data_IF_785419889870
#
_entry.id   IF_785419889870
#
_cell.length_a   1.000
_cell.length_b   1.000
_cell.length_c   1.000
_cell.angle_alpha   90.00
_cell.angle_beta   90.00
_cell.angle_gamma   90.00
#
_symmetry.space_group_name_H-M   'P 1'
#
loop_
_entity.id
_entity.type
_entity.pdbx_description
1 polymer ?
#
# COMPACT_ATOMS: atom_id res chain seq x y z
N UNK A 1 -5.43 -19.75 -5.60
CA UNK A 1 -4.27 -20.29 -6.14
C UNK A 1 -3.46 -18.75 -6.38
N UNK A 2 -2.25 -19.25 -5.82
CA UNK A 2 -1.22 -18.04 -5.69
C UNK A 2 -0.54 -18.06 -7.05
N UNK A 3 -0.72 -16.87 -7.60
CA UNK A 3 0.01 -16.52 -8.91
C UNK A 3 1.94 -16.44 -8.44
N UNK A 4 2.40 -16.94 -9.09
CA UNK A 4 4.19 -16.60 -8.52
C UNK A 4 3.80 -15.11 -9.32
N UNK A 5 4.02 -13.70 -8.77
CA UNK A 5 4.82 -12.75 -9.63
C UNK A 5 6.38 -13.28 -10.21
N UNK A 6 5.62 -13.05 -11.60
CA UNK A 6 7.17 -13.19 -12.47
C UNK A 6 8.26 -11.64 -12.32
N UNK A 7 9.26 -11.81 -10.91
CA UNK A 7 10.45 -10.82 -10.48
C UNK A 7 10.71 -10.11 -11.90
N UNK A 8 11.15 -8.83 -12.02
CA UNK A 8 12.36 -8.65 -12.72
C UNK A 8 13.29 -10.13 -13.27
N UNK A 9 13.46 -9.85 -14.34
CA UNK A 9 13.93 -10.99 -15.36
C UNK A 9 14.96 -11.75 -14.03
N UNK A 10 15.23 -13.17 -14.58
CA UNK A 10 16.43 -13.83 -14.43
C UNK A 10 18.15 -13.35 -14.44
N UNK A 11 18.27 -12.75 -13.30
CA UNK A 11 19.69 -12.13 -13.44
C UNK A 11 19.81 -11.07 -12.13
N UNK A 12 18.73 -10.41 -11.26
CA UNK A 12 19.11 -9.08 -10.65
C UNK A 12 20.34 -9.89 -9.44
N UNK A 13 20.85 -9.51 -8.99
CA UNK A 13 21.98 -9.53 -7.61
C UNK A 13 21.65 -8.76 -6.81
N UNK A 14 22.12 -9.56 -5.51
CA UNK A 14 21.62 -8.99 -4.22
C UNK A 14 22.28 -7.47 -4.01
N UNK A 15 23.26 -7.37 -4.65
CA UNK A 15 24.34 -5.97 -4.81
C UNK A 15 23.28 -5.04 -5.40
N UNK A 16 22.84 -5.47 -6.54
CA UNK A 16 21.39 -4.51 -7.33
C UNK A 16 20.25 -4.02 -6.45
N UNK A 17 20.15 -5.27 -5.48
CA UNK A 17 18.85 -5.11 -4.86
C UNK A 17 19.01 -4.10 -3.89
N UNK A 18 20.01 -4.03 -3.31
CA UNK A 18 20.55 -3.03 -1.93
C UNK A 18 21.30 -2.05 -2.65
N UNK A 19 21.53 -1.59 -3.85
CA UNK A 19 22.06 -0.24 -4.40
C UNK A 19 21.56 0.60 -3.10
N UNK A 20 22.71 1.76 -3.08
CA UNK A 20 22.44 3.07 -1.91
C UNK A 20 21.94 2.47 -0.89
N UNK A 21 21.25 1.41 0.05
CA UNK A 21 20.73 0.88 1.11
C UNK A 21 22.07 0.06 1.72
N UNK A 22 22.73 -0.55 1.54
CA UNK A 22 23.97 -1.73 2.07
C UNK A 22 24.89 -2.10 0.63
N UNK A 23 26.10 -2.35 1.04
CA UNK A 23 26.75 -3.15 0.57
C UNK A 23 26.51 -4.49 0.70
N UNK A 24 26.46 -5.25 -0.74
CA UNK A 24 25.95 -6.89 -0.89
C UNK A 24 26.94 -7.06 -1.68
N UNK A 25 27.41 -8.63 -1.91
CA UNK A 25 27.83 -9.17 -2.94
C UNK A 25 27.26 -9.19 -3.99
N UNK A 26 27.54 -9.61 -5.11
CA UNK A 26 26.70 -9.67 -6.71
C UNK A 26 26.86 -10.96 -6.75
N UNK A 27 25.52 -11.67 -6.17
CA UNK A 27 24.92 -12.43 -5.52
C UNK A 27 23.42 -13.20 -6.14
N UNK A 28 23.36 -13.65 -7.54
CA UNK A 28 21.67 -14.02 -8.25
C UNK A 28 21.16 -14.36 -7.13
N UNK A 29 19.98 -13.70 -7.06
CA UNK A 29 18.77 -14.15 -6.08
C UNK A 29 17.32 -14.17 -6.77
N UNK A 30 16.81 -14.95 -6.71
CA UNK A 30 15.20 -15.39 -7.38
C UNK A 30 13.73 -14.99 -6.88
N UNK A 31 14.18 -14.30 -5.49
CA UNK A 31 13.02 -14.00 -5.16
C UNK A 31 13.48 -12.87 -3.88
N UNK A 32 12.53 -12.24 -3.58
CA UNK A 32 12.44 -11.52 -1.62
C UNK A 32 11.10 -12.10 -0.98
N UNK A 33 11.69 -12.19 0.51
CA UNK A 33 10.28 -12.60 1.02
C UNK A 33 10.56 -12.05 2.83
N UNK A 34 9.51 -11.70 3.80
CA UNK A 34 9.77 -11.02 4.74
C UNK A 34 9.33 -11.98 5.83
N UNK A 35 8.63 -12.94 5.49
CA UNK A 35 7.80 -14.27 6.09
C UNK A 35 8.66 -15.63 5.75
N UNK A 36 9.35 -15.56 6.56
CA UNK A 36 10.29 -17.44 6.61
C UNK A 36 9.01 -18.04 5.85
N UNK A 37 8.01 -18.32 6.07
CA UNK A 37 7.10 -19.27 5.19
C UNK A 37 7.03 -18.65 3.86
N UNK A 38 7.26 -18.31 3.28
CA UNK A 38 7.10 -18.15 1.96
C UNK A 38 8.05 -17.94 1.15
N UNK A 39 9.39 -18.24 1.59
CA UNK A 39 10.73 -18.02 1.41
C UNK A 39 10.95 -19.13 0.18
N UNK A 40 11.39 -19.13 -0.81
CA UNK A 40 11.89 -20.26 -1.51
C UNK A 40 13.64 -20.39 -2.01
N UNK A 41 13.71 -21.49 -2.80
CA UNK A 41 15.13 -21.54 -3.21
C UNK A 41 15.84 -20.21 -4.00
N UNK A 42 16.66 -19.36 -3.41
CA UNK A 42 17.59 -18.51 -3.91
C UNK A 42 17.01 -17.47 -4.03
N UNK A 43 15.80 -17.22 -2.97
CA UNK A 43 15.11 -16.17 -2.05
C UNK A 43 16.11 -15.48 -1.19
N UNK A 44 16.38 -14.37 -1.33
CA UNK A 44 16.55 -13.44 -0.26
C UNK A 44 15.26 -13.01 1.17
N UNK A 45 16.03 -13.25 2.51
CA UNK A 45 15.08 -13.72 3.60
C UNK A 45 15.48 -12.27 4.35
N UNK A 46 14.54 -10.79 4.53
CA UNK A 46 14.15 -9.81 5.12
C UNK A 46 13.97 -9.98 6.35
N UNK A 47 14.82 -9.93 7.35
CA UNK A 47 14.32 -10.26 8.73
C UNK A 47 13.93 -9.18 9.21
N UNK A 48 13.18 -8.60 9.43
CA UNK A 48 12.59 -7.45 10.19
C UNK A 48 11.99 -7.44 11.52
N UNK A 49 12.78 -6.76 12.31
CA UNK A 49 11.28 -6.73 13.57
C UNK A 49 10.33 -7.23 13.47
N UNK A 50 9.41 -7.70 14.05
CA UNK A 50 8.28 -7.76 14.16
C UNK A 50 7.89 -7.26 15.39
N UNK A 51 6.06 -7.47 15.53
CA UNK A 51 5.51 -7.15 16.61
C UNK A 51 5.98 -8.32 17.70
N UNK A 52 5.96 -9.23 17.90
CA UNK A 52 6.10 -9.90 18.94
C UNK A 52 7.46 -10.88 19.31
N UNK A 53 8.43 -10.71 17.96
CA UNK A 53 9.80 -11.85 17.43
C UNK A 53 10.48 -10.77 16.52
N UNK A 54 11.93 -10.63 16.63
CA UNK A 54 12.90 -10.45 15.59
C UNK A 54 12.91 -11.52 14.18
N UNK A 55 12.59 -11.07 12.88
CA UNK A 55 12.73 -11.96 12.22
C UNK A 55 14.31 -13.17 12.21
N UNK A 56 15.54 -12.64 12.74
CA UNK A 56 16.01 -13.57 12.79
C UNK A 56 16.07 -14.84 13.61
N UNK A 57 14.79 -14.69 14.40
CA UNK A 57 14.59 -15.88 15.38
C UNK A 57 14.26 -17.12 14.16
N UNK A 58 13.67 -16.78 12.92
CA UNK A 58 13.45 -17.67 11.91
C UNK A 58 14.05 -17.89 10.62
N UNK A 59 15.74 -17.58 11.13
CA UNK A 59 16.56 -17.75 9.74
C UNK A 59 17.00 -19.47 9.92
N UNK A 60 16.84 -19.90 10.46
CA UNK A 60 17.27 -21.76 10.57
C UNK A 60 16.04 -21.86 9.28
N UNK A 61 15.08 -21.55 9.73
CA UNK A 61 13.79 -22.55 8.87
C UNK A 61 13.94 -21.40 7.05
N UNK A 62 14.59 -20.29 7.41
CA UNK A 62 14.64 -19.67 5.84
C UNK A 62 15.47 -20.10 4.75
N UNK A 63 16.88 -20.31 5.83
CA UNK A 63 18.01 -21.55 4.93
C UNK A 63 17.01 -22.85 4.43
N UNK A 64 16.84 -23.54 5.54
CA UNK A 64 16.23 -24.50 5.48
C UNK A 64 14.90 -24.72 3.79
N UNK A 65 14.37 -23.18 3.96
CA UNK A 65 13.90 -23.27 2.77
C UNK A 65 14.24 -22.94 2.00
N UNK A 66 15.58 -22.42 1.68
CA UNK A 66 16.46 -22.22 0.90
C UNK A 66 16.82 -20.68 0.73
N UNK A 67 16.95 -19.99 1.23
CA UNK A 67 17.36 -18.58 1.14
C UNK A 67 19.10 -18.61 0.47
N UNK A 68 18.95 -17.74 0.00
CA UNK A 68 20.02 -17.76 -0.76
C UNK A 68 21.44 -16.46 -0.01
N UNK A 69 20.62 -15.67 1.04
CA UNK A 69 21.15 -15.01 1.92
C UNK A 69 20.19 -14.11 2.98
N UNK A 70 20.52 -13.15 4.12
CA UNK A 70 19.53 -13.02 4.89
C UNK A 70 20.06 -11.50 4.89
N UNK A 71 18.68 -10.63 4.85
CA UNK A 71 19.15 -8.88 5.06
C UNK A 71 18.37 -8.99 6.65
N UNK A 72 19.17 -8.27 7.41
CA UNK A 72 18.67 -8.08 9.12
C UNK A 72 18.67 -6.97 9.41
N UNK A 73 17.70 -6.59 10.36
CA UNK A 73 17.32 -5.27 11.06
C UNK A 73 18.59 -5.33 11.77
N UNK A 74 19.71 -4.49 11.66
CA UNK A 74 20.61 -4.27 12.63
C UNK A 74 20.54 -3.02 13.69
N UNK A 75 19.34 -2.28 14.39
CA UNK A 75 18.69 -1.68 14.84
C UNK A 75 18.93 -2.51 16.30
N UNK A 76 17.80 -3.80 15.71
CA UNK A 76 16.94 -4.26 17.10
C UNK A 76 17.88 -5.94 16.65
N UNK A 77 18.33 -6.39 16.05
CA UNK A 77 18.92 -7.82 15.79
C UNK A 77 20.56 -7.99 16.57
N UNK A 78 21.42 -8.79 16.45
CA UNK A 78 22.51 -9.46 15.90
C UNK A 78 22.81 -10.51 15.14
N UNK A 79 23.86 -10.10 14.91
CA UNK A 79 24.20 -11.10 13.59
C UNK A 79 24.57 -12.65 14.87
N UNK A 80 24.44 -13.25 13.55
CA UNK A 80 23.98 -15.12 14.00
C UNK A 80 25.32 -15.28 13.12
N UNK A 81 25.33 -16.56 13.43
CA UNK A 81 26.61 -17.35 13.03
C UNK A 81 25.87 -18.75 12.44
N UNK A 82 25.79 -18.56 10.67
CA UNK A 82 25.13 -19.23 9.97
C UNK A 82 25.96 -19.20 8.37
N UNK A 83 25.95 -20.03 6.92
CA UNK A 83 26.11 -20.29 6.10
C UNK A 83 26.16 -19.45 5.17
N UNK A 84 24.98 -18.50 5.13
CA UNK A 84 24.63 -18.09 3.92
C UNK A 84 24.71 -16.32 4.12
N UNK A 85 25.35 -15.39 3.07
CA UNK A 85 25.43 -14.46 3.05
C UNK A 85 24.69 -13.50 4.41
N UNK A 86 25.11 -12.54 5.31
CA UNK A 86 23.91 -11.64 6.58
C UNK A 86 24.26 -10.21 5.78
N UNK A 87 23.65 -9.52 5.62
CA UNK A 87 23.76 -7.96 5.01
C UNK A 87 22.83 -7.71 6.56
N UNK A 88 23.77 -6.82 7.09
CA UNK A 88 22.93 -6.10 7.99
C UNK A 88 22.37 -4.10 7.52
N UNK A 89 21.20 -3.99 7.79
CA UNK A 89 20.34 -3.00 7.37
C UNK A 89 19.99 -2.43 8.68
N UNK A 90 20.16 -0.72 9.28
CA UNK A 90 19.48 -0.34 10.10
C UNK A 90 18.47 0.18 9.78
N UNK A 91 17.27 -0.30 10.36
CA UNK A 91 15.81 0.34 10.28
C UNK A 91 15.51 -0.62 8.92
N UNK A 92 15.61 -1.79 8.71
CA UNK A 92 15.20 -2.55 7.73
C UNK A 92 13.87 -2.70 7.37
N UNK A 93 13.03 -2.32 8.74
CA UNK A 93 11.55 -2.21 8.40
C UNK A 93 10.98 -1.02 7.33
N UNK A 94 11.56 0.22 6.95
CA UNK A 94 11.64 1.30 6.85
C UNK A 94 12.15 1.45 5.07
N UNK A 95 12.47 0.46 5.02
CA UNK A 95 13.40 0.42 3.28
C UNK A 95 13.13 -0.92 2.41
N UNK A 96 11.67 -1.55 3.01
CA UNK A 96 11.42 -2.34 2.19
C UNK A 96 10.33 -2.02 1.38
N UNK A 97 9.86 -1.11 1.41
CA UNK A 97 9.33 -0.29 0.23
C UNK A 97 10.05 0.15 -0.90
N UNK A 98 11.29 0.53 -0.86
CA UNK A 98 12.46 0.59 -1.86
C UNK A 98 13.01 -0.56 -2.33
N UNK A 99 13.20 -1.64 -0.84
CA UNK A 99 13.36 -2.71 -1.79
C UNK A 99 12.46 -3.58 -3.04
N UNK A 100 11.46 -3.74 -2.16
CA UNK A 100 10.09 -3.84 -2.89
C UNK A 100 9.69 -4.00 -4.22
N UNK A 101 9.35 -1.85 -4.28
CA UNK A 101 9.89 -1.59 -5.52
C UNK A 101 10.62 -1.89 -6.70
N UNK A 102 11.93 -2.15 -6.30
CA UNK A 102 13.23 -2.29 -6.72
C UNK A 102 12.90 -3.44 -7.31
N UNK A 103 12.38 -4.34 -7.07
CA UNK A 103 12.40 -6.04 -6.93
C UNK A 103 11.29 -5.90 -7.99
N UNK A 104 10.05 -5.49 -7.65
CA UNK A 104 9.35 -5.43 -8.91
C UNK A 104 9.12 -4.90 -10.18
N UNK A 105 9.92 -3.73 -9.94
CA UNK A 105 10.20 -2.43 -11.43
C UNK A 105 9.37 -1.68 -11.52
N UNK A 106 9.38 -0.97 -10.51
CA UNK A 106 8.78 0.03 -10.00
C UNK A 106 7.28 0.06 -10.76
N UNK A 107 6.10 -0.68 -10.38
CA UNK A 107 5.12 -0.89 -10.75
C UNK A 107 3.71 0.20 -10.54
N UNK A 108 4.08 0.68 -9.63
CA UNK A 108 3.41 2.17 -9.23
C UNK A 108 4.12 3.13 -10.77
N UNK A 109 5.08 2.88 -11.53
CA UNK A 109 5.50 3.93 -12.43
C UNK A 109 4.20 4.06 -13.82
N UNK A 110 4.13 2.29 -13.84
CA UNK A 110 2.83 2.13 -14.80
C UNK A 110 1.84 1.42 -14.72
N UNK A 111 1.76 1.76 -13.58
CA UNK A 111 0.00 1.83 -13.03
C UNK A 111 -0.16 2.45 -12.46
N UNK A 112 -1.58 3.61 -12.45
CA UNK A 112 -1.60 4.77 -11.54
C UNK A 112 -2.03 4.71 -10.31
N UNK A 113 -1.81 4.23 -9.07
CA UNK A 113 -2.47 4.20 -8.25
C UNK A 113 -3.38 4.95 -7.16
N UNK A 114 -4.47 4.79 -6.78
CA UNK A 114 -5.46 5.43 -6.67
C UNK A 114 -5.72 5.22 -4.67
N UNK A 115 -5.18 5.61 -3.80
CA UNK A 115 -5.26 4.94 -2.44
C UNK A 115 -6.21 6.05 -1.55
N UNK A 116 -7.42 4.76 -1.40
CA UNK A 116 -8.62 5.16 -0.41
C UNK A 116 -8.55 4.80 1.51
N UNK A 117 -8.55 6.01 1.84
CA UNK A 117 -8.81 5.93 3.46
C UNK A 117 -9.63 6.72 4.31
N UNK A 118 -10.05 6.66 5.26
CA UNK A 118 -11.01 6.69 6.01
C UNK A 118 -11.46 5.75 6.99
N UNK A 119 -12.00 5.60 8.25
CA UNK A 119 -12.82 5.13 9.11
C UNK A 119 -13.99 3.82 8.32
N UNK A 120 -14.61 4.70 7.57
CA UNK A 120 -15.77 4.36 6.74
C UNK A 120 -15.92 4.29 5.10
N UNK A 121 -15.97 3.29 4.66
CA UNK A 121 -16.60 3.89 2.87
C UNK A 121 -15.33 3.76 2.04
N UNK A 122 -14.10 3.01 2.52
CA UNK A 122 -12.83 2.76 2.06
C UNK A 122 -13.11 1.38 0.81
N UNK A 123 -13.83 0.46 1.16
CA UNK A 123 -13.67 -0.57 0.18
C UNK A 123 -14.84 0.05 -1.00
N UNK A 124 -15.79 0.45 -0.10
CA UNK A 124 -17.23 0.85 -1.40
C UNK A 124 -16.62 1.51 -2.11
N UNK A 125 -15.31 2.81 -2.19
CA UNK A 125 -15.33 3.45 -2.93
C UNK A 125 -13.70 3.35 -3.54
N UNK A 126 -13.08 2.41 -2.90
CA UNK A 126 -11.79 1.78 -4.03
C UNK A 126 -12.43 0.89 -4.46
N UNK A 127 -13.32 0.07 -4.41
CA UNK A 127 -14.41 -0.83 -5.41
C UNK A 127 -15.00 -0.19 -6.39
N UNK A 128 -15.62 0.98 -6.32
CA UNK A 128 -16.24 1.89 -6.97
C UNK A 128 -15.16 2.50 -8.03
N UNK A 129 -14.39 3.41 -7.38
CA UNK A 129 -13.06 3.81 -8.44
C UNK A 129 -12.75 2.63 -9.65
N UNK A 130 -12.60 0.97 -8.74
CA UNK A 130 -11.70 0.81 -9.81
C UNK A 130 -12.84 0.25 -11.14
N UNK A 131 -13.85 -0.08 -10.85
CA UNK A 131 -15.30 -0.85 -11.20
C UNK A 131 -15.39 0.47 -12.95
N UNK A 132 -15.54 1.75 -11.98
CA UNK A 132 -15.35 2.96 -12.82
C UNK A 132 -14.60 3.14 -14.53
N UNK A 133 -13.30 2.55 -13.61
CA UNK A 133 -12.19 2.42 -14.82
C UNK A 133 -12.46 1.54 -15.77
N UNK A 134 -13.34 0.32 -15.09
CA UNK A 134 -13.32 -1.06 -16.01
C UNK A 134 -14.41 -0.71 -16.82
N UNK A 135 -15.56 0.34 -16.33
CA UNK A 135 -16.35 0.74 -17.57
C UNK A 135 -15.71 1.63 -18.58
N UNK A 136 -14.95 1.87 -18.38
CA UNK A 136 -14.25 3.37 -19.05
C UNK A 136 -13.31 2.58 -20.07
N UNK A 137 -13.47 1.54 -20.23
CA UNK A 137 -12.86 0.24 -20.63
C UNK A 137 -10.95 0.36 -20.74
N UNK A 138 -10.48 1.12 -19.21
CA UNK A 138 -9.41 0.77 -18.42
C UNK A 138 -9.05 0.05 -17.84
N UNK A 139 -8.16 -0.98 -17.92
CA UNK A 139 -8.24 -2.06 -17.06
C UNK A 139 -7.87 -1.32 -15.62
N UNK A 140 -8.39 -1.87 -14.21
CA UNK A 140 -8.25 -1.47 -13.31
C UNK A 140 -8.08 -2.56 -12.46
N UNK A 141 -7.03 -2.65 -11.46
CA UNK A 141 -7.01 -3.24 -10.69
C UNK A 141 -7.85 -2.94 -9.08
N UNK A 142 -8.23 -3.83 -8.44
CA UNK A 142 -8.71 -3.24 -6.77
C UNK A 142 -7.70 -4.31 -5.97
N UNK A 143 -7.50 -3.83 -4.87
CA UNK A 143 -6.79 -4.38 -3.94
C UNK A 143 -7.97 -4.22 -2.11
N UNK A 144 -8.21 -5.00 -1.61
CA UNK A 144 -8.77 -4.53 -0.44
C UNK A 144 -9.59 -5.76 0.26
N UNK A 145 -10.50 -4.85 1.43
CA UNK A 145 -10.91 -6.34 1.98
C UNK A 145 -12.21 -7.20 1.25
N UNK A 146 -11.95 -6.98 0.21
CA UNK A 146 -13.02 -8.19 -0.95
C UNK A 146 -11.98 -8.68 -1.58
N UNK A 147 -10.77 -8.56 -1.16
CA UNK A 147 -9.40 -9.43 -1.82
C UNK A 147 -8.81 -8.56 -2.65
N UNK A 148 -8.27 -9.05 -3.84
CA UNK A 148 -8.07 -8.23 -5.09
C UNK A 148 -8.15 -9.27 -6.22
N UNK A 149 -7.71 -8.54 -7.57
CA UNK A 149 -8.23 -8.78 -9.04
C UNK A 149 -8.61 -7.52 -9.94
N UNK A 150 -8.75 -7.71 -11.26
CA UNK A 150 -9.16 -6.95 -12.60
C UNK A 150 -10.59 -7.34 -12.63
N UNK A 151 -11.46 -6.67 -12.63
CA UNK A 151 -12.75 -6.48 -12.76
C UNK A 151 -13.61 -7.36 -11.50
N UNK A 152 -12.75 -8.47 -11.12
CA UNK A 152 -13.39 -9.23 -10.03
C UNK A 152 -12.49 -9.12 -8.88
N UNK A 153 -13.02 -9.10 -7.76
CA UNK A 153 -12.04 -9.39 -6.63
C UNK A 153 -12.42 -10.80 -6.32
N UNK A 154 -11.10 -11.48 -5.64
CA UNK A 154 -11.26 -12.81 -5.45
C UNK A 154 -10.13 -13.34 -3.71
N UNK A 155 -10.47 -13.65 -3.18
CA UNK A 155 -9.67 -14.75 -2.01
C UNK A 155 -9.94 -13.53 -0.98
N UNK A 156 -10.71 -14.00 0.17
CA UNK A 156 -10.88 -13.04 1.22
C UNK A 156 -8.95 -13.13 2.00
N UNK A 157 -8.93 -11.92 2.52
CA UNK A 157 -7.56 -11.56 2.85
C UNK A 157 -8.32 -11.07 4.38
N UNK A 158 -7.17 -11.34 5.07
CA UNK A 158 -6.85 -11.55 6.55
C UNK A 158 -6.75 -9.86 7.03
N UNK A 159 -6.42 -8.98 5.93
CA UNK A 159 -5.68 -7.91 6.09
C UNK A 159 -6.02 -6.89 4.98
N UNK A 160 -7.06 -5.78 5.02
CA UNK A 160 -7.87 -5.05 4.51
C UNK A 160 -6.42 -4.26 3.41
N UNK A 161 -5.01 -3.91 3.80
CA UNK A 161 -4.18 -3.57 2.91
C UNK A 161 -3.25 -4.59 3.06
N UNK A 162 -2.53 -5.54 2.19
CA UNK A 162 -1.21 -6.36 2.06
C UNK A 162 -0.62 -5.78 2.65
N UNK A 163 0.58 -6.89 2.98
CA UNK A 163 2.11 -6.61 3.59
C UNK A 163 2.90 -5.42 2.51
N UNK A 164 3.85 -5.23 2.80
CA UNK A 164 4.73 -4.29 1.39
C UNK A 164 5.24 -5.12 0.33
N UNK A 165 5.65 -6.49 0.29
CA UNK A 165 6.24 -7.05 -0.62
C UNK A 165 4.91 -7.67 -1.54
N UNK A 166 3.48 -8.13 -0.22
CA UNK A 166 2.93 -8.64 -1.68
C UNK A 166 2.05 -7.39 -1.72
N UNK A 167 1.59 -6.35 -1.77
CA UNK A 167 1.06 -5.66 -2.21
C UNK A 167 2.20 -4.85 -3.61
N UNK A 168 3.50 -4.47 -3.32
CA UNK A 168 4.10 -4.14 -4.75
C UNK A 168 4.27 -5.27 -5.66
N UNK A 169 4.06 -6.66 -5.23
CA UNK A 169 3.65 -8.23 -6.18
C UNK A 169 2.29 -7.84 -6.81
N UNK A 170 1.21 -7.63 -6.18
CA UNK A 170 -0.15 -7.38 -6.62
C UNK A 170 0.35 -5.85 -7.42
N UNK A 171 0.77 -5.36 -7.17
CA UNK A 171 0.56 -3.93 -8.63
C UNK A 171 1.28 -4.36 -9.71
N UNK A 172 2.84 -5.07 -9.81
CA UNK A 172 3.68 -5.69 -10.77
C UNK A 172 2.34 -6.45 -11.79
N UNK A 173 1.69 -7.84 -10.86
CA UNK A 173 0.63 -8.56 -11.31
C UNK A 173 -0.30 -7.86 -12.25
N UNK A 174 -0.31 -6.88 -11.72
CA UNK A 174 -1.53 -5.46 -12.65
C UNK A 174 -1.14 -5.54 -13.98
N UNK A 175 -0.15 -4.61 -13.54
CA UNK A 175 0.82 -3.99 -14.80
C UNK A 175 0.91 -5.40 -16.08
N UNK A 176 1.72 -6.18 -15.42
CA UNK A 176 1.91 -7.60 -16.28
C UNK A 176 0.45 -8.11 -17.30
N UNK A 177 -0.67 -7.75 -16.38
CA UNK A 177 -1.67 -8.04 -17.14
C UNK A 177 -2.57 -6.96 -18.04
N UNK A 178 -1.57 -5.68 -18.23
CA UNK A 178 -1.88 -4.83 -18.88
C UNK A 178 -2.94 -3.61 -18.14
N UNK A 179 -3.56 -3.60 -17.40
CA UNK A 179 -3.51 -2.54 -16.26
C UNK A 179 -3.08 -1.20 -16.11
N UNK A 180 -3.97 -0.46 -16.45
CA UNK A 180 -3.47 1.27 -16.29
C UNK A 180 -3.56 1.75 -14.89
N UNK A 181 -4.61 1.29 -13.88
CA UNK A 181 -5.13 2.12 -12.81
C UNK A 181 -5.34 1.10 -11.69
N UNK A 182 -4.91 1.24 -10.62
CA UNK A 182 -4.97 0.27 -9.46
C UNK A 182 -6.08 0.97 -7.99
N UNK A 183 -7.09 0.54 -7.41
CA UNK A 183 -7.49 0.96 -6.47
C UNK A 183 -7.64 0.07 -5.42
N UNK A 184 -6.68 0.79 -4.27
CA UNK A 184 -6.23 0.04 -3.28
C UNK A 184 -6.69 0.86 -1.90
N UNK A 185 -7.38 -0.04 -0.73
CA UNK A 185 -7.72 0.83 0.90
C UNK A 185 -6.21 0.25 1.36
N UNK A 186 -5.95 1.87 1.88
CA UNK A 186 -5.19 2.19 2.92
C UNK A 186 -5.76 2.16 4.11
N UNK A 187 -5.51 1.14 4.87
CA UNK A 187 -5.69 1.32 6.44
C UNK A 187 -5.21 2.50 7.17
N UNK A 188 -5.06 2.68 8.31
CA UNK A 188 -4.14 3.46 8.93
C UNK A 188 -3.12 2.58 10.03
N UNK A 189 -3.71 1.38 10.03
CA UNK A 189 -2.54 0.24 10.64
C UNK A 189 -1.20 -0.25 9.22
N UNK A 190 -2.05 0.27 8.12
CA UNK A 190 -0.98 0.10 6.72
C UNK A 190 0.14 1.25 6.62
N UNK A 191 -0.43 2.72 7.16
CA UNK A 191 0.49 3.61 7.01
C UNK A 191 1.57 3.37 8.35
N UNK A 192 1.11 3.38 9.51
CA UNK A 192 1.51 3.30 10.41
C UNK A 192 2.79 2.07 10.30
N UNK A 193 2.64 0.21 9.82
CA UNK A 193 3.56 -0.61 9.09
C UNK A 193 4.15 -0.42 7.77
N UNK A 194 3.95 0.40 7.51
CA UNK A 194 4.96 0.87 6.09
C UNK A 194 4.69 0.00 4.90
N UNK A 195 3.37 -0.85 4.83
CA UNK A 195 2.84 -1.42 4.13
C UNK A 195 2.37 -0.54 2.91
N UNK A 196 2.82 0.49 2.45
CA UNK A 196 2.28 1.24 1.48
C UNK A 196 3.27 1.78 0.75
N UNK A 197 4.53 1.99 1.53
CA UNK A 197 5.74 2.22 1.69
C UNK A 197 6.44 2.06 -0.02
N UNK A 198 6.95 2.97 -0.66
CA UNK A 198 7.45 2.37 -1.91
C UNK A 198 6.40 2.53 -3.41
N UNK A 199 5.13 2.86 -2.72
CA UNK A 199 3.71 2.95 -4.20
C UNK A 199 3.93 4.33 -3.92
N UNK A 200 3.74 4.97 -5.74
CA UNK A 200 3.80 6.43 -5.88
C UNK A 200 2.25 6.12 -6.22
N UNK A 201 1.58 7.43 -5.73
CA UNK A 201 0.20 7.52 -5.38
C UNK A 201 -0.21 8.43 -6.50
N UNK A 202 -0.97 8.14 -7.58
CA UNK A 202 -1.27 9.39 -8.51
C UNK A 202 -2.52 10.03 -7.88
N UNK A 203 -3.14 9.19 -6.99
CA UNK A 203 -4.60 9.81 -6.41
C UNK A 203 -4.62 9.41 -4.34
N UNK A 204 -5.22 9.92 -3.71
CA UNK A 204 -5.51 10.01 -2.50
C UNK A 204 -6.95 10.78 -2.20
N UNK A 205 -7.81 9.61 -1.62
CA UNK A 205 -9.02 9.81 -1.36
C UNK A 205 -9.18 9.58 -0.16
N UNK A 206 -9.44 10.59 0.91
CA UNK A 206 -10.33 10.98 1.76
C UNK A 206 -12.02 10.52 2.09
N UNK A 207 -12.26 9.79 3.18
CA UNK A 207 -13.97 9.19 2.74
C UNK A 207 -14.30 9.82 4.10
N UNK A 208 -14.23 9.96 5.24
CA UNK A 208 -14.23 10.61 6.53
C UNK A 208 -13.56 9.77 7.64
N UNK A 209 -13.49 10.54 9.24
CA UNK A 209 -13.08 9.97 10.34
C UNK A 209 -14.07 9.82 11.51
N UNK A 210 -14.23 9.03 12.13
CA UNK A 210 -14.94 8.97 13.43
C UNK A 210 -14.35 7.47 13.86
N UNK A 211 -14.66 7.50 15.73
CA UNK A 211 -14.29 6.91 16.36
C UNK A 211 -14.12 5.39 16.19
N UNK A 212 -12.72 5.08 16.29
CA UNK A 212 -12.36 3.50 15.41
C UNK A 212 -11.30 3.36 15.86
N UNK A 213 -10.28 1.90 15.95
CA UNK A 213 -8.90 2.02 16.46
C UNK A 213 -8.32 3.01 17.43
N UNK A 214 -8.89 3.43 18.52
CA UNK A 214 -8.20 3.91 19.87
C UNK A 214 -7.54 3.22 20.27
N UNK A 215 -7.80 1.75 20.62
CA UNK A 215 -7.10 1.33 21.27
C UNK A 215 -5.62 0.57 20.75
N UNK A 216 -5.16 1.29 19.71
CA UNK A 216 -4.31 0.78 18.53
C UNK A 216 -3.40 2.28 18.66
N UNK A 217 -4.24 3.32 17.92
CA UNK A 217 -3.55 4.11 18.31
C UNK A 217 -3.26 5.34 19.51
N UNK A 218 -3.75 5.39 20.01
CA UNK A 218 -4.05 5.72 21.54
C UNK A 218 -5.49 6.87 21.50
N UNK A 219 -5.24 7.88 20.48
CA UNK A 219 -5.95 9.33 20.37
C UNK A 219 -6.53 9.05 19.22
N UNK A 220 -7.78 10.13 19.06
CA UNK A 220 -7.80 10.42 17.35
C UNK A 220 -7.52 11.02 16.78
N UNK A 221 -6.40 12.12 17.54
CA UNK A 221 -5.30 12.65 16.84
C UNK A 221 -4.69 11.66 16.21
N UNK A 222 -4.20 11.06 17.13
CA UNK A 222 -2.90 9.72 16.31
C UNK A 222 -3.36 9.35 15.50
N UNK A 223 -4.42 8.85 15.33
CA UNK A 223 -5.73 8.21 14.47
C UNK A 223 -5.65 9.31 12.97
N UNK A 224 -5.99 10.18 13.27
CA UNK A 224 -6.04 11.35 11.87
C UNK A 224 -4.88 11.26 11.51
N UNK A 225 -3.39 11.54 12.52
CA UNK A 225 -2.42 12.22 11.94
C UNK A 225 -2.03 10.94 10.89
N UNK A 226 -2.07 9.37 11.48
CA UNK A 226 -1.77 8.47 10.65
C UNK A 226 -2.46 8.37 9.29
N UNK A 227 -3.42 8.50 9.08
CA UNK A 227 -4.48 8.83 8.06
C UNK A 227 -4.02 10.23 7.27
N UNK A 228 -3.46 11.44 7.72
CA UNK A 228 -3.32 12.34 6.89
C UNK A 228 -1.89 11.96 6.00
N UNK A 229 -1.19 11.53 7.04
CA UNK A 229 -0.37 10.73 5.91
C UNK A 229 -0.19 10.51 4.72
N UNK A 230 -0.93 9.93 4.39
CA UNK A 230 -1.31 9.48 3.02
C UNK A 230 -0.92 10.41 2.05
N UNK A 231 -1.31 12.46 2.48
CA UNK A 231 -1.97 12.78 2.14
C UNK A 231 -0.49 13.86 1.88
N UNK A 232 0.08 14.13 2.90
CA UNK A 232 0.74 15.27 3.46
C UNK A 232 2.98 14.05 3.20
N UNK A 233 2.96 13.13 3.89
CA UNK A 233 4.19 12.96 3.60
C UNK A 233 4.48 11.79 1.72
N UNK A 234 3.13 11.33 1.30
CA UNK A 234 3.49 10.99 0.28
C UNK A 234 3.69 11.95 -1.10
N UNK A 235 4.01 11.83 -2.00
CA UNK A 235 4.04 12.60 -3.21
C UNK A 235 2.43 12.12 -4.17
N UNK A 236 1.67 12.67 -3.42
CA UNK A 236 0.23 12.51 -4.21
C UNK A 236 0.16 13.70 -5.43
N UNK A 237 -0.33 13.22 -6.73
CA UNK A 237 -0.79 14.36 -7.58
C UNK A 237 -2.05 14.77 -7.64
N UNK A 238 -2.99 14.16 -6.69
CA UNK A 238 -4.47 14.41 -6.86
C UNK A 238 -5.17 14.42 -5.12
N UNK A 239 -5.24 15.34 -4.59
CA UNK A 239 -5.74 14.74 -3.43
C UNK A 239 -7.51 15.17 -3.47
N UNK A 240 -7.82 14.18 -3.40
CA UNK A 240 -9.88 14.43 -2.87
C UNK A 240 -10.47 13.76 -1.42
N UNK A 241 -10.28 14.84 -0.81
CA UNK A 241 -11.29 15.11 0.52
C UNK A 241 -12.50 15.72 0.63
N UNK A 242 -13.48 14.34 1.47
CA UNK A 242 -14.60 14.64 1.85
C UNK A 242 -14.98 15.44 3.01
N UNK A 243 -15.57 17.01 3.35
CA UNK A 243 -15.88 17.66 3.95
C UNK A 243 -16.90 17.50 4.90
N UNK A 244 -17.34 16.26 4.59
CA UNK A 244 -18.96 15.79 5.79
C UNK A 244 -18.39 15.92 7.35
N UNK A 245 -16.87 15.04 7.45
CA UNK A 245 -16.70 15.76 8.69
C UNK A 245 -15.21 16.89 9.48
N UNK A 246 -15.68 17.09 10.71
CA UNK A 246 -14.48 18.33 10.85
C UNK A 246 -13.12 17.80 10.42
N UNK A 247 -12.24 16.90 10.49
CA UNK A 247 -11.13 16.10 10.62
C UNK A 247 -11.52 15.94 8.56
N UNK A 248 -11.93 16.18 7.86
CA UNK A 248 -12.29 16.02 6.71
C UNK A 248 -11.70 17.35 6.01
N UNK A 249 -12.62 18.48 6.94
CA UNK A 249 -12.32 20.12 6.69
C UNK A 249 -10.77 20.83 6.99
N UNK A 250 -10.81 19.77 7.92
CA UNK A 250 -8.76 19.77 8.80
C UNK A 250 -7.75 19.69 8.01
N UNK A 251 -8.00 18.78 7.37
CA UNK A 251 -7.38 17.85 6.26
C UNK A 251 -6.79 18.39 4.77
N UNK A 252 -7.98 18.99 4.68
CA UNK A 252 -8.31 19.91 3.44
C UNK A 252 -7.50 21.26 3.27
N UNK A 253 -7.54 21.14 4.72
CA UNK A 253 -6.84 23.06 5.17
C UNK A 253 -5.05 22.58 4.55
N UNK A 254 -4.67 21.55 5.42
CA UNK A 254 -3.31 21.46 5.30
C UNK A 254 -2.84 20.69 3.56
N UNK A 255 -3.90 20.13 3.16
CA UNK A 255 -3.44 19.90 1.53
C UNK A 255 -2.83 20.83 0.98
N UNK A 256 -3.60 22.35 1.27
CA UNK A 256 -3.64 23.53 0.60
C UNK A 256 -4.39 23.45 -0.69
N UNK A 257 -4.51 24.31 -1.63
CA UNK A 257 -5.60 25.23 -2.70
C UNK A 257 -6.16 24.14 -3.47
N UNK A 258 -5.16 23.28 -4.15
CA UNK A 258 -4.91 22.24 -4.45
C UNK A 258 -5.82 20.87 -4.96
N UNK A 259 -6.19 21.08 -3.31
CA UNK A 259 -7.19 19.40 -2.97
C UNK A 259 -8.72 19.66 -3.54
N UNK A 260 -8.87 18.67 -4.60
CA UNK A 260 -10.66 18.60 -4.56
C UNK A 260 -11.31 18.39 -3.56
N UNK A 261 -12.46 18.91 -2.90
CA UNK A 261 -13.13 18.53 -2.06
C UNK A 261 -14.50 18.51 -2.69
N UNK A 262 -15.39 17.47 -1.67
CA UNK A 262 -16.65 16.53 -1.99
C UNK A 262 -17.55 16.71 -0.54
N UNK A 263 -18.58 17.41 -0.71
CA UNK A 263 -19.88 17.02 0.31
C UNK A 263 -20.94 16.88 0.25
N UNK A 264 -21.89 16.38 0.72
CA UNK A 264 -23.28 16.14 0.55
C UNK A 264 -24.22 17.28 1.30
N UNK A 265 -23.06 18.33 2.21
CA UNK A 265 -23.73 19.49 3.04
C UNK A 265 -23.16 20.99 2.33
N UNK A 266 -24.44 21.25 2.04
CA UNK A 266 -24.39 22.70 1.37
C UNK A 266 -23.13 23.56 2.10
N UNK A 267 -23.68 24.04 3.64
CA UNK A 267 -22.12 25.15 4.30
C UNK A 267 -21.05 24.28 4.34
N UNK A 268 -20.62 22.95 3.96
CA UNK A 268 -19.54 22.98 3.60
C UNK A 268 -18.73 23.61 2.54
N UNK A 269 -19.29 23.81 1.50
CA UNK A 269 -18.53 24.24 0.56
C UNK A 269 -17.19 25.15 0.60
N UNK A 270 -16.49 24.53 0.08
CA UNK A 270 -14.59 25.49 0.16
C UNK A 270 -14.53 26.25 -0.68
N UNK A 271 -14.65 27.63 -0.36
CA UNK A 271 -14.72 28.30 -1.03
C UNK A 271 -13.22 28.59 -1.86
N UNK A 272 -12.84 28.63 -3.14
CA UNK A 272 -11.77 28.83 -3.66
C UNK A 272 -11.01 27.72 -3.85
N UNK A 273 -11.39 26.48 -3.58
CA UNK A 273 -11.13 25.06 -4.28
C UNK A 273 -11.67 24.41 -5.18
N UNK A 274 -10.80 23.36 -5.82
CA UNK A 274 -12.08 22.60 -6.68
C UNK A 274 -12.83 21.82 -5.86
N UNK A 275 -14.36 22.15 -6.41
CA UNK A 275 -15.45 21.42 -4.90
C UNK A 275 -16.58 20.63 -5.82
N UNK A 276 -16.89 19.38 -5.32
CA UNK A 276 -17.93 18.45 -5.98
C UNK A 276 -19.14 18.49 -4.84
N UNK A 277 -20.43 18.92 -5.17
CA UNK A 277 -21.50 19.08 -4.34
C UNK A 277 -21.82 18.02 -5.03
N UNK A 278 -22.28 17.28 -3.81
CA UNK A 278 -23.34 16.11 -4.13
C UNK A 278 -24.59 16.91 -3.64
N UNK A 279 -25.49 17.34 -4.40
CA UNK A 279 -26.52 17.73 -4.69
C UNK A 279 -28.15 16.86 -3.63
N UNK A 280 -28.04 15.85 -4.70
CA UNK A 280 -28.79 14.82 -4.26
C UNK A 280 -28.94 13.08 -4.48
N UNK A 281 -29.04 12.29 -4.00
CA UNK A 281 -28.97 10.67 -3.86
C UNK A 281 -30.28 10.56 -4.24
N UNK A 282 -31.10 10.19 -5.32
CA UNK A 282 -32.42 9.28 -5.19
C UNK A 282 -31.77 7.47 -5.52
N UNK A 283 -32.83 7.08 -4.61
CA UNK A 283 -32.77 5.21 -4.70
C UNK A 283 -34.13 5.08 -5.81
N UNK A 284 -33.50 4.17 -7.00
CA UNK A 284 -34.75 3.52 -8.16
C UNK A 284 -34.31 2.29 -7.60
N UNK A 285 -35.47 2.08 -8.75
CA UNK A 285 -35.42 0.09 -8.80
C UNK A 285 -34.10 -0.86 -9.13
N UNK A 286 -33.42 0.15 -9.87
CA UNK A 286 -32.18 -0.49 -10.81
C UNK A 286 -30.68 0.22 -10.46
N UNK A 287 -30.66 0.83 -9.22
CA UNK A 287 -29.52 1.54 -8.26
C UNK A 287 -30.16 3.00 -7.75
N UNK A 288 -28.94 4.08 -7.79
CA UNK A 288 -29.01 5.32 -7.38
C UNK A 288 -28.94 6.38 -8.40
N UNK A 289 -29.78 7.44 -8.55
CA UNK A 289 -29.40 8.56 -9.21
C UNK A 289 -28.65 9.43 -8.31
N UNK A 290 -27.67 10.08 -9.05
CA UNK A 290 -26.97 11.14 -8.27
C UNK A 290 -26.54 12.06 -8.95
N UNK A 291 -27.05 13.41 -8.14
CA UNK A 291 -27.04 14.66 -8.82
C UNK A 291 -25.76 15.28 -8.32
N UNK A 292 -25.17 15.55 -9.12
CA UNK A 292 -23.89 16.89 -8.68
C UNK A 292 -23.81 18.08 -9.40
N UNK A 293 -23.08 19.05 -8.60
CA UNK A 293 -22.49 20.50 -9.39
C UNK A 293 -21.14 20.45 -8.80
#
# INVERSE_FOLDING_TARGET
MSMPAESLGTGTTLEQLLEGIADAPALPISGIAADSRQVTQGSVFLACQGATSHGLDYAEQAIEAGAAAIVWDSATGGAIDIDVPMIAVEGLAGQLGEIANRWFGSPSDDVRVTGVTGTNGKTTVAWLVAQAFNLLEFRAGYVGSLGSGIGEASGERAMTTPPCIELHALLAGFRDQGAKHAAIEVSSHALEQLRVDGVTFDSAIFTNLSRDHIDYHGSMDAYFESKAGLFLDFDVRNRIVCLDSEHGAELAERCGPNVVTVSTQFDRIANGRPHVFVRGVVAADTGSHIVIK
#
